data_IF_194933160419
#
_entry.id   IF_194933160419
#
_cell.length_a   1.000
_cell.length_b   1.000
_cell.length_c   1.000
_cell.angle_alpha   90.00
_cell.angle_beta   90.00
_cell.angle_gamma   90.00
#
_symmetry.space_group_name_H-M   'P 1'
#
loop_
_entity.id
_entity.type
_entity.pdbx_description
1 polymer ?
#
# COMPACT_ATOMS: atom_id res chain seq x y z
N UNK A 1 -21.07 -15.36 -10.51
CA UNK A 1 -20.00 -15.03 -8.94
C UNK A 1 -18.95 -15.17 -9.13
N UNK A 2 -18.25 -14.06 -9.66
CA UNK A 2 -16.55 -14.12 -9.78
C UNK A 2 -15.85 -14.15 -8.54
N UNK A 3 -15.91 -15.28 -8.04
CA UNK A 3 -14.76 -15.51 -6.87
C UNK A 3 -13.07 -14.61 -7.42
N UNK A 4 -13.15 -13.90 -6.85
CA UNK A 4 -11.64 -12.91 -7.55
C UNK A 4 -10.61 -13.85 -6.86
N UNK A 5 -9.99 -14.51 -7.61
CA UNK A 5 -8.53 -15.32 -7.46
C UNK A 5 -7.71 -14.32 -6.80
N UNK A 6 -7.23 -15.28 -5.25
CA UNK A 6 -6.07 -14.80 -4.39
C UNK A 6 -5.35 -13.67 -4.84
N UNK A 7 -4.78 -14.06 -6.33
CA UNK A 7 -4.08 -13.41 -7.08
C UNK A 7 -4.11 -11.85 -7.83
N UNK A 8 -5.54 -11.82 -8.23
CA UNK A 8 -5.91 -10.57 -8.76
C UNK A 8 -6.68 -9.60 -7.49
N UNK A 9 -6.47 -9.87 -6.09
CA UNK A 9 -6.74 -8.95 -5.15
C UNK A 9 -5.37 -8.37 -4.80
N UNK A 10 -4.25 -9.56 -4.75
CA UNK A 10 -3.12 -8.73 -4.11
C UNK A 10 -2.81 -7.57 -5.69
N UNK A 11 -3.20 -8.26 -6.91
CA UNK A 11 -2.68 -7.03 -8.03
C UNK A 11 -3.57 -5.86 -7.88
N UNK A 12 -4.58 -6.05 -7.44
CA UNK A 12 -5.43 -4.96 -6.76
C UNK A 12 -4.99 -3.68 -5.61
N UNK A 13 -4.20 -4.88 -4.96
CA UNK A 13 -3.61 -4.09 -4.27
C UNK A 13 -2.66 -3.40 -4.56
N UNK A 14 -1.68 -3.89 -5.49
CA UNK A 14 -0.61 -2.59 -5.96
C UNK A 14 -0.88 -2.40 -7.16
N UNK A 15 -2.00 -2.39 -7.97
CA UNK A 15 -1.75 -1.52 -9.16
C UNK A 15 -3.28 -0.03 -9.02
N UNK A 16 -3.92 -0.83 -8.27
CA UNK A 16 -5.08 0.75 -8.01
C UNK A 16 -5.00 0.92 -6.53
N UNK A 17 -5.19 0.49 -5.09
CA UNK A 17 -5.22 0.78 -4.17
C UNK A 17 -3.95 1.76 -3.49
N UNK A 18 -2.49 1.15 -3.83
CA UNK A 18 -1.23 2.53 -3.47
C UNK A 18 -1.51 3.33 -4.47
N UNK A 19 -1.42 3.30 -5.52
CA UNK A 19 -1.45 4.55 -6.36
C UNK A 19 -2.47 5.50 -6.29
N UNK A 20 -3.97 5.04 -5.66
CA UNK A 20 -5.10 5.86 -4.86
C UNK A 20 -5.20 6.56 -4.03
N UNK A 21 -4.08 5.95 -3.05
CA UNK A 21 -3.44 6.59 -1.52
C UNK A 21 -2.95 8.27 -2.18
N UNK A 22 -1.99 7.59 -3.09
CA UNK A 22 -1.31 9.13 -3.44
C UNK A 22 -2.12 10.34 -3.81
N UNK A 23 -3.09 9.84 -4.63
CA UNK A 23 -4.54 10.81 -4.76
C UNK A 23 -5.05 11.18 -3.95
N UNK A 24 -5.28 10.61 -3.04
CA UNK A 24 -5.67 10.79 -1.87
C UNK A 24 -4.74 11.94 -0.66
N UNK A 25 -3.88 11.86 -0.85
CA UNK A 25 -2.43 12.83 -0.61
C UNK A 25 -3.04 14.04 -0.79
N UNK A 26 -3.30 14.53 -2.25
CA UNK A 26 -3.48 15.59 -3.22
C UNK A 26 -5.00 16.58 -2.34
N UNK A 27 -6.03 15.41 -2.07
CA UNK A 27 -7.38 15.94 -1.75
C UNK A 27 -7.47 15.87 -0.47
N UNK A 28 -6.94 15.48 0.27
CA UNK A 28 -7.23 14.85 1.84
C UNK A 28 -6.14 15.61 2.97
N UNK A 29 -6.78 16.03 3.89
CA UNK A 29 -6.46 16.73 5.12
C UNK A 29 -5.46 15.96 6.12
N UNK A 30 -4.15 16.37 6.60
CA UNK A 30 -3.14 15.61 7.52
C UNK A 30 -3.94 14.58 8.33
N UNK A 31 -5.13 14.76 9.56
CA UNK A 31 -5.88 13.68 9.74
C UNK A 31 -5.50 11.97 9.11
N UNK A 32 -6.18 12.63 7.74
CA UNK A 32 -6.13 11.33 6.79
C UNK A 32 -5.04 10.70 6.40
N UNK A 33 -3.69 11.58 5.95
CA UNK A 33 -2.07 11.09 5.73
C UNK A 33 -1.69 10.57 7.11
N UNK A 34 -1.78 11.27 8.40
CA UNK A 34 -1.56 10.40 9.33
C UNK A 34 -2.11 9.03 10.08
N UNK A 35 -3.52 9.07 9.57
CA UNK A 35 -4.20 7.62 9.75
C UNK A 35 -3.73 6.93 9.26
N UNK A 36 -3.56 7.35 7.79
CA UNK A 36 -2.86 6.45 6.85
C UNK A 36 -1.48 5.48 6.87
N UNK A 37 -0.55 6.08 7.23
CA UNK A 37 0.68 6.15 7.82
C UNK A 37 0.54 4.99 8.92
N UNK A 38 0.09 5.47 9.67
CA UNK A 38 -0.41 4.52 10.95
C UNK A 38 -1.03 3.28 11.32
N UNK A 39 -2.01 3.64 10.59
CA UNK A 39 -2.87 2.28 10.44
C UNK A 39 -3.81 1.68 9.13
N UNK A 40 -4.08 2.23 8.11
CA UNK A 40 -4.05 1.88 6.65
C UNK A 40 -2.90 0.89 5.70
N UNK A 41 -1.57 1.69 5.96
CA UNK A 41 -0.56 1.23 5.32
C UNK A 41 -0.10 0.02 6.30
N UNK A 42 0.43 -0.51 6.94
CA UNK A 42 0.68 -1.87 8.04
C UNK A 42 -0.68 -2.30 7.77
N UNK A 43 -1.93 -2.29 7.85
CA UNK A 43 -3.25 -2.66 7.66
C UNK A 43 -3.22 -3.59 6.09
N UNK A 44 -2.71 -3.10 5.28
CA UNK A 44 -2.75 -3.58 3.78
C UNK A 44 -1.48 -3.90 3.50
N UNK A 45 -0.22 -3.97 3.86
CA UNK A 45 0.75 -4.62 4.09
C UNK A 45 0.86 -5.92 4.38
N UNK A 46 0.11 -6.17 5.71
CA UNK A 46 -0.04 -7.69 6.57
C UNK A 46 -1.19 -8.05 5.62
N UNK A 47 -2.22 -7.51 5.12
CA UNK A 47 -3.10 -8.30 4.07
C UNK A 47 -2.39 -8.56 3.03
N UNK A 48 -1.45 -8.10 2.38
CA UNK A 48 -0.96 -8.04 1.12
C UNK A 48 0.03 -9.73 1.38
N UNK A 49 0.86 -9.36 2.45
CA UNK A 49 1.68 -10.64 2.87
C UNK A 49 0.63 -11.85 3.03
N UNK A 50 -0.14 -11.93 3.93
CA UNK A 50 -1.24 -13.07 3.85
C UNK A 50 -1.54 -13.36 1.95
N UNK A 51 -2.13 -12.72 1.78
CA UNK A 51 -2.69 -13.17 0.02
C UNK A 51 -1.18 -13.45 -0.25
N UNK A 52 -0.30 -13.00 -0.31
CA UNK A 52 1.20 -13.59 -1.33
C UNK A 52 1.35 -15.13 -0.46
N UNK A 53 1.06 -15.52 0.76
CA UNK A 53 0.97 -16.33 1.45
C UNK A 53 0.09 -17.54 0.88
N UNK A 54 -1.17 -17.17 0.72
CA UNK A 54 -2.92 -18.04 0.10
C UNK A 54 -2.34 -18.12 -0.92
N UNK A 55 -1.69 -16.89 -2.33
CA UNK A 55 -1.80 -17.47 -3.30
C UNK A 55 -0.90 -18.89 -3.62
N UNK A 56 0.43 -18.29 -2.81
CA UNK A 56 1.29 -19.86 -3.15
C UNK A 56 1.15 -21.17 -2.63
N UNK A 57 0.25 -21.22 -1.30
CA UNK A 57 -0.69 -22.29 -1.11
C UNK A 57 -1.62 -22.49 -1.81
N UNK A 58 -2.18 -22.35 -2.67
CA UNK A 58 -3.49 -22.64 -4.11
C UNK A 58 -2.46 -22.94 -4.91
N UNK A 59 -1.47 -22.45 -4.99
CA UNK A 59 -0.64 -22.85 -6.71
C UNK A 59 -1.17 -21.73 -7.74
N UNK A 60 -1.49 -20.28 -7.41
CA UNK A 60 -2.00 -19.58 -8.26
C UNK A 60 -0.24 -18.74 -8.61
N UNK A 61 0.17 -18.62 -7.61
CA UNK A 61 1.32 -18.02 -7.88
C UNK A 61 2.85 -19.46 -7.88
N UNK A 62 3.26 -19.14 -8.91
CA UNK A 62 4.63 -20.37 -9.13
C UNK A 62 5.55 -19.62 -8.35
N UNK A 63 6.84 -20.59 -8.30
CA UNK A 63 8.55 -19.91 -7.68
C UNK A 63 8.96 -19.33 -8.61
N UNK A 64 9.06 -18.03 -8.14
CA UNK A 64 9.67 -16.90 -8.76
C UNK A 64 8.69 -15.67 -9.12
N UNK A 65 7.39 -15.98 -8.76
CA UNK A 65 6.24 -14.76 -9.23
C UNK A 65 6.64 -13.81 -8.31
N UNK A 66 7.19 -12.36 -8.76
CA UNK A 66 7.15 -11.16 -8.30
C UNK A 66 6.15 -11.00 -7.67
N UNK A 67 5.05 -11.23 -7.91
CA UNK A 67 3.81 -11.01 -7.05
C UNK A 67 3.58 -11.35 -6.06
N UNK A 68 3.72 -12.74 -5.58
CA UNK A 68 3.65 -13.20 -4.26
C UNK A 68 5.32 -12.95 -3.58
N UNK A 69 6.26 -12.27 -3.84
CA UNK A 69 7.54 -12.14 -3.26
C UNK A 69 7.21 -11.45 -1.91
N UNK A 70 7.13 -11.83 -0.96
CA UNK A 70 7.38 -11.60 0.74
C UNK A 70 8.05 -10.00 0.51
N UNK A 71 9.22 -10.14 0.02
CA UNK A 71 10.55 -9.35 0.49
C UNK A 71 10.40 -8.05 -0.97
N UNK A 72 9.80 -8.32 -1.75
CA UNK A 72 9.04 -7.23 -2.96
C UNK A 72 8.21 -6.41 -2.50
N UNK A 73 7.07 -6.88 -1.64
CA UNK A 73 5.66 -6.73 -0.87
C UNK A 73 6.20 -5.65 0.20
N UNK A 74 7.15 -6.11 1.07
CA UNK A 74 7.12 -5.31 1.85
C UNK A 74 8.34 -4.03 1.47
N UNK A 75 9.11 -4.48 0.52
CA UNK A 75 10.17 -3.01 -0.20
C UNK A 75 9.20 -1.88 -1.03
N UNK A 76 7.62 -2.74 -1.68
CA UNK A 76 6.63 -1.74 -2.08
C UNK A 76 5.47 -1.12 -1.17
N UNK A 77 5.37 -1.31 0.30
CA UNK A 77 4.74 -0.94 1.03
C UNK A 77 5.79 0.09 2.20
N UNK A 78 7.40 -0.49 1.97
CA UNK A 78 8.24 0.79 2.71
C UNK A 78 8.09 2.21 1.99
N UNK A 79 8.50 1.84 0.80
CA UNK A 79 9.03 3.07 -0.81
C UNK A 79 7.67 3.80 -0.71
N UNK A 80 6.19 3.01 -0.23
CA UNK A 80 5.04 3.72 -0.30
C UNK A 80 5.05 4.31 1.12
N UNK A 81 5.30 4.15 2.31
CA UNK A 81 5.82 4.62 3.27
C UNK A 81 6.54 6.07 3.01
N UNK A 82 7.33 6.23 2.77
CA UNK A 82 9.03 7.12 2.50
C UNK A 82 7.89 8.33 1.64
N UNK A 83 7.42 8.01 0.67
CA UNK A 83 6.79 9.00 -0.39
C UNK A 83 5.94 9.74 0.00
N UNK A 84 4.89 8.65 1.49
CA UNK A 84 3.83 9.37 2.14
C UNK A 84 4.11 10.38 3.04
N UNK A 85 5.72 10.12 3.98
CA UNK A 85 5.98 10.51 5.24
C UNK A 85 6.91 12.07 4.23
N UNK A 86 7.27 12.16 2.92
CA UNK A 86 7.62 12.95 2.57
C UNK A 86 6.87 13.95 2.52
N UNK A 87 5.39 13.84 1.70
CA UNK A 87 4.42 14.63 1.35
C UNK A 87 3.75 14.71 2.69
N UNK A 88 3.94 14.30 3.71
CA UNK A 88 3.49 14.84 5.08
C UNK A 88 4.15 16.15 5.84
N UNK A 89 5.29 15.76 5.39
CA UNK A 89 6.50 16.71 5.79
C UNK A 89 6.86 18.64 5.08
N UNK A 90 6.12 17.80 4.07
CA UNK A 90 6.14 19.10 3.07
C UNK A 90 4.84 19.85 3.04
N UNK A 91 3.51 19.16 3.17
CA UNK A 91 2.44 19.68 4.21
C UNK A 91 2.53 20.89 4.94
N UNK A 92 3.63 20.13 6.68
CA UNK A 92 3.18 20.62 7.68
C UNK A 92 4.22 21.55 7.85
N UNK A 93 5.31 21.37 6.72
CA UNK A 93 6.41 23.10 6.39
C UNK A 93 5.51 23.96 5.97
N UNK A 94 4.71 24.33 4.89
CA UNK A 94 3.72 24.83 4.05
C UNK A 94 2.82 25.47 5.03
N UNK A 95 1.95 24.69 5.87
CA UNK A 95 1.03 25.50 6.59
C UNK A 95 2.06 26.33 8.06
N UNK A 96 3.28 25.75 8.45
CA UNK A 96 3.56 26.62 9.22
C UNK A 96 4.21 27.62 8.68
N UNK A 97 4.52 28.33 7.74
CA UNK A 97 5.04 29.74 7.18
C UNK A 97 3.60 30.18 6.55
N UNK A 98 2.31 30.22 6.94
CA UNK A 98 1.27 30.89 6.50
C UNK A 98 0.90 31.49 7.90
N UNK A 99 1.79 31.37 9.03
CA UNK A 99 0.86 31.87 10.05
C UNK A 99 1.72 33.27 10.90
#
# INVERSE_FOLDING_TARGET
>A
MVTSSVRKRLEAIERDIIPAMFVGVLSKDDKWLKNTLENTLPSLEARALRLAQECKKNGECGEGEALCDEARIRAVFQETRVKLEKEHLTRESRTRFQH
#
